data_IF_009068835279
#
_entry.id   IF_009068835279
#
_cell.length_a   1.000
_cell.length_b   1.000
_cell.length_c   1.000
_cell.angle_alpha   90.00
_cell.angle_beta   90.00
_cell.angle_gamma   90.00
#
_symmetry.space_group_name_H-M   'P 1'
#
loop_
_entity.id
_entity.type
_entity.pdbx_description
1 polymer ?
#
# COMPACT_ATOMS: atom_id res chain seq x y z
N UNK A 1 -16.22 5.15 18.41
CA UNK A 1 -16.31 6.84 18.81
C UNK A 1 -15.82 7.50 17.94
N UNK A 2 -16.73 8.34 17.68
CA UNK A 2 -16.62 9.06 16.08
C UNK A 2 -14.84 9.56 16.11
N UNK A 3 -14.54 10.17 15.77
CA UNK A 3 -13.23 11.20 15.22
C UNK A 3 -13.80 12.22 15.53
N UNK A 4 -13.13 12.74 16.84
CA UNK A 4 -13.54 14.29 17.82
C UNK A 4 -12.10 15.42 16.71
N UNK A 5 -11.75 15.04 15.74
CA UNK A 5 -10.24 16.43 15.25
C UNK A 5 -10.95 16.82 14.00
N UNK A 6 -12.10 16.96 13.74
CA UNK A 6 -12.70 17.91 12.59
C UNK A 6 -14.59 18.56 12.85
N UNK A 7 -14.34 19.79 13.83
CA UNK A 7 -15.48 20.23 13.87
C UNK A 7 -15.72 21.01 12.95
N UNK A 8 -15.25 21.63 12.45
CA UNK A 8 -15.22 22.41 11.53
C UNK A 8 -15.41 21.70 9.86
N UNK A 9 -15.02 20.27 9.43
CA UNK A 9 -14.90 19.51 8.37
C UNK A 9 -13.88 20.15 7.37
N UNK A 10 -13.14 20.38 7.69
CA UNK A 10 -12.13 20.49 7.00
C UNK A 10 -11.05 19.58 6.41
N UNK A 11 -11.33 18.38 6.93
CA UNK A 11 -10.86 17.50 6.21
C UNK A 11 -11.46 16.95 5.15
N UNK A 12 -10.55 16.12 3.65
CA UNK A 12 -11.33 15.86 2.55
C UNK A 12 -11.58 14.39 3.52
N UNK A 13 -12.67 13.59 2.30
CA UNK A 13 -12.87 12.40 2.82
C UNK A 13 -11.67 11.28 2.33
N UNK A 14 -11.60 11.83 1.49
CA UNK A 14 -10.30 11.23 0.00
C UNK A 14 -8.68 12.27 0.36
N UNK A 15 -8.20 11.52 0.84
CA UNK A 15 -6.93 12.47 0.97
C UNK A 15 -5.53 12.24 0.17
N UNK A 16 -5.47 13.69 -0.52
CA UNK A 16 -4.17 13.26 -1.44
C UNK A 16 -2.89 14.01 -0.81
N UNK A 17 -3.11 14.18 0.62
CA UNK A 17 -2.28 14.97 1.13
C UNK A 17 -0.86 14.08 1.27
N UNK A 18 0.74 14.70 2.18
CA UNK A 18 1.98 14.05 1.93
C UNK A 18 1.86 13.73 3.41
N UNK A 19 1.60 12.86 4.00
CA UNK A 19 1.65 12.21 5.72
C UNK A 19 3.41 11.74 5.49
N UNK A 20 4.07 12.77 6.53
CA UNK A 20 5.37 12.16 7.49
C UNK A 20 5.24 10.46 7.82
N UNK A 21 5.88 9.85 7.39
CA UNK A 21 5.66 8.58 7.81
C UNK A 21 7.05 7.82 8.92
N UNK A 22 7.73 9.01 9.38
CA UNK A 22 9.11 8.96 10.09
C UNK A 22 9.99 7.97 9.12
N UNK A 23 9.81 7.17 8.15
CA UNK A 23 10.62 6.34 7.09
C UNK A 23 11.07 7.35 5.64
N UNK A 24 10.11 8.27 5.44
CA UNK A 24 10.21 9.11 3.89
C UNK A 24 9.58 10.73 4.63
N UNK A 25 10.81 11.46 3.99
CA UNK A 25 9.97 12.81 3.66
C UNK A 25 9.08 13.06 2.96
N UNK A 26 7.51 13.50 3.50
CA UNK A 26 6.77 13.96 2.48
C UNK A 26 7.07 14.56 1.46
N UNK A 27 6.48 14.05 0.17
CA UNK A 27 6.28 13.98 -1.20
C UNK A 27 5.50 15.81 -1.28
N UNK A 28 5.97 16.95 -1.53
CA UNK A 28 4.74 17.85 -1.75
C UNK A 28 3.93 17.88 -3.07
N UNK A 29 2.80 18.23 -2.81
CA UNK A 29 2.06 18.18 -3.59
C UNK A 29 1.89 19.40 -4.56
N UNK A 30 2.07 18.72 -5.89
CA UNK A 30 2.26 19.22 -7.46
C UNK A 30 1.21 20.67 -7.42
N UNK A 31 1.12 21.42 -8.34
CA UNK A 31 0.16 22.42 -8.96
C UNK A 31 -1.33 21.98 -9.18
N UNK A 32 -1.39 20.63 -9.22
CA UNK A 32 -2.53 20.27 -9.71
C UNK A 32 -3.13 19.52 -8.75
N UNK A 33 -2.62 18.68 -7.74
CA UNK A 33 -2.91 18.14 -6.64
C UNK A 33 -3.43 19.21 -5.79
N UNK A 34 -2.85 20.37 -5.40
CA UNK A 34 -3.27 21.58 -4.70
C UNK A 34 -4.55 22.37 -5.33
N UNK A 35 -4.54 22.57 -6.68
CA UNK A 35 -5.82 22.97 -7.26
C UNK A 35 -7.33 22.08 -7.15
N UNK A 36 -6.71 20.64 -7.10
CA UNK A 36 -7.47 19.33 -6.90
C UNK A 36 -7.82 19.58 -5.29
N UNK A 37 -7.67 19.51 -4.46
CA UNK A 37 -7.96 19.57 -3.14
C UNK A 37 -8.64 21.01 -2.85
N UNK A 38 -8.24 22.21 -3.23
CA UNK A 38 -8.61 23.52 -3.46
C UNK A 38 -10.68 23.73 -3.90
N UNK A 39 -10.63 22.61 -5.66
CA UNK A 39 -11.83 22.77 -5.86
C UNK A 39 -12.89 21.35 -5.38
N UNK A 40 -12.28 20.45 -4.56
CA UNK A 40 -12.94 20.07 -3.49
C UNK A 40 -13.22 20.39 -2.55
N UNK A 41 -12.98 21.09 -1.51
CA UNK A 41 -13.14 22.14 -0.26
C UNK A 41 -14.01 22.80 -0.75
N UNK A 42 -13.59 23.96 -1.95
CA UNK A 42 -14.83 24.62 -2.38
C UNK A 42 -16.55 24.20 -2.80
N UNK A 43 -16.47 23.09 -3.51
CA UNK A 43 -17.39 21.89 -3.98
C UNK A 43 -18.14 21.59 -2.55
N UNK A 44 -17.48 21.20 -1.70
CA UNK A 44 -18.01 20.82 -0.43
C UNK A 44 -19.03 21.62 0.56
N UNK A 45 -18.60 22.68 0.31
CA UNK A 45 -19.13 23.90 0.86
C UNK A 45 -20.73 24.40 0.01
N UNK A 46 -20.23 24.15 -1.58
CA UNK A 46 -21.47 24.33 -2.28
C UNK A 46 -22.61 23.41 -1.82
N UNK A 47 -22.05 22.08 -2.22
CA UNK A 47 -22.75 20.70 -1.58
C UNK A 47 -23.58 20.91 -0.58
N UNK A 48 -23.00 20.85 0.31
CA UNK A 48 -23.43 20.83 1.64
C UNK A 48 -24.70 21.86 1.73
N UNK A 49 -24.54 23.04 1.23
CA UNK A 49 -25.23 24.18 1.12
C UNK A 49 -26.86 23.60 0.42
N UNK A 50 -26.43 23.46 -0.82
CA UNK A 50 -27.64 22.72 -1.78
C UNK A 50 -28.21 21.73 -0.81
N UNK A 51 -27.78 20.55 0.18
CA UNK A 51 -28.57 19.71 0.91
C UNK A 51 -28.97 20.11 1.92
N UNK A 52 -28.87 21.08 2.35
CA UNK A 52 -29.20 21.79 3.44
C UNK A 52 -28.58 20.85 4.75
N UNK A 53 -27.28 20.34 4.69
CA UNK A 53 -26.38 20.06 5.87
C UNK A 53 -25.56 20.92 6.50
N UNK A 54 -24.87 20.24 7.34
CA UNK A 54 -23.86 21.28 8.05
C UNK A 54 -22.67 20.47 6.87
N UNK A 55 -21.56 21.21 6.89
CA UNK A 55 -20.11 20.89 5.93
C UNK A 55 -19.51 19.43 6.69
N UNK A 56 -19.37 19.48 7.81
CA UNK A 56 -19.21 18.21 8.69
C UNK A 56 -20.03 17.39 8.15
N UNK A 57 -21.33 17.45 8.47
CA UNK A 57 -22.13 16.03 8.39
C UNK A 57 -21.71 15.36 6.79
N UNK A 58 -21.70 16.68 5.61
CA UNK A 58 -21.44 16.34 4.21
C UNK A 58 -19.93 15.35 3.62
N UNK A 59 -19.11 16.29 4.86
CA UNK A 59 -17.81 15.46 4.60
C UNK A 59 -17.75 13.99 5.10
N UNK A 60 -18.65 13.89 6.14
CA UNK A 60 -18.48 12.27 6.82
C UNK A 60 -19.49 11.10 5.67
N UNK A 61 -19.66 12.15 4.63
CA UNK A 61 -20.93 11.13 4.38
C UNK A 61 -20.03 10.49 2.66
N UNK A 62 -21.06 9.57 2.16
CA UNK A 62 -20.12 9.03 0.43
C UNK A 62 -20.38 10.17 -0.32
N UNK A 63 -21.37 10.91 -0.09
CA UNK A 63 -21.73 12.05 -0.94
C UNK A 63 -20.33 13.12 -0.82
N UNK A 64 -19.94 13.48 -0.02
CA UNK A 64 -18.60 13.73 0.13
C UNK A 64 -17.27 13.16 -0.28
N UNK A 65 -17.48 11.55 -0.54
CA UNK A 65 -16.36 11.33 -1.02
C UNK A 65 -16.21 11.58 -2.19
N UNK A 66 -17.39 11.07 -2.87
CA UNK A 66 -17.72 11.11 -4.39
C UNK A 66 -17.72 12.35 -4.74
N UNK A 67 -18.32 13.50 -3.70
CA UNK A 67 -17.83 14.88 -4.38
C UNK A 67 -16.00 15.68 -4.60
N UNK A 68 -15.62 14.85 -3.95
CA UNK A 68 -14.01 15.01 -3.76
C UNK A 68 -13.14 14.35 -4.77
N UNK A 69 -14.00 13.05 -5.22
CA UNK A 69 -12.89 12.34 -6.22
C UNK A 69 -13.75 12.96 -7.99
N UNK A 70 -14.98 13.43 -8.05
CA UNK A 70 -15.47 14.27 -8.86
C UNK A 70 -14.88 15.40 -9.03
N UNK A 71 -14.00 16.60 -8.25
CA UNK A 71 -13.33 17.84 -8.00
C UNK A 71 -12.12 17.16 -8.41
N UNK A 72 -11.08 15.73 -7.89
CA UNK A 72 -9.87 15.24 -8.69
C UNK A 72 -9.77 15.37 -10.15
N UNK A 73 -11.17 14.78 -10.54
CA UNK A 73 -11.55 14.23 -12.20
C UNK A 73 -11.03 16.03 -12.47
N UNK A 74 -12.16 17.03 -11.93
CA UNK A 74 -12.29 17.93 -12.87
C UNK A 74 -10.73 19.16 -12.66
N UNK A 75 -10.14 18.70 -11.97
CA UNK A 75 -8.50 19.23 -11.65
C UNK A 75 -7.55 18.95 -12.51
N UNK A 76 -7.58 17.10 -12.74
CA UNK A 76 -6.89 16.52 -13.65
C UNK A 76 -6.66 16.42 -14.63
N UNK A 77 -8.42 16.86 -15.28
CA UNK A 77 -8.68 17.40 -16.69
C UNK A 77 -8.37 18.82 -16.80
N UNK A 78 -8.45 19.55 -16.26
CA UNK A 78 -7.07 21.47 -16.66
C UNK A 78 -6.02 20.95 -16.70
N UNK A 79 -5.00 19.89 -16.06
CA UNK A 79 -3.84 19.32 -15.74
C UNK A 79 -3.88 18.81 -17.15
N UNK A 80 -4.74 18.76 -17.76
CA UNK A 80 -4.26 17.36 -18.95
C UNK A 80 -4.25 16.71 -18.64
N UNK A 81 -4.01 15.59 -17.43
CA UNK A 81 -3.49 14.84 -16.95
C UNK A 81 -4.92 13.55 -17.30
N UNK A 82 -4.59 12.33 -18.44
CA UNK A 82 -5.69 11.87 -18.86
C UNK A 82 -5.68 10.12 -18.84
N UNK A 83 -4.63 9.88 -18.24
CA UNK A 83 -4.42 8.29 -18.03
C UNK A 83 -5.22 7.16 -17.43
N UNK A 84 -6.18 8.06 -16.61
CA UNK A 84 -7.34 7.37 -15.90
C UNK A 84 -7.91 8.63 -15.12
N UNK A 85 -9.26 8.21 -14.35
CA UNK A 85 -9.96 8.98 -13.90
C UNK A 85 -10.72 8.43 -12.74
N UNK A 86 -11.43 8.93 -11.90
CA UNK A 86 -12.43 8.14 -10.68
C UNK A 86 -13.35 7.77 -11.33
N UNK A 87 -14.20 7.02 -11.59
CA UNK A 87 -15.40 6.67 -12.43
C UNK A 87 -17.17 7.00 -11.44
N UNK A 88 -17.51 7.66 -11.50
CA UNK A 88 -19.07 8.33 -10.74
C UNK A 88 -19.65 8.65 -11.47
N UNK A 89 -21.07 8.06 -10.88
CA UNK A 89 -22.22 9.19 -11.81
C UNK A 89 -22.10 10.74 -10.87
N UNK A 90 -22.48 11.56 -12.11
CA UNK A 90 -22.09 13.31 -12.10
C UNK A 90 -22.88 13.36 -10.30
N UNK A 91 -24.04 12.90 -10.10
CA UNK A 91 -24.99 12.97 -9.19
C UNK A 91 -24.80 12.71 -8.01
N UNK A 92 -24.16 11.69 -8.01
CA UNK A 92 -23.62 10.89 -7.01
C UNK A 92 -22.75 12.34 -5.83
N UNK A 93 -22.45 13.41 -6.16
CA UNK A 93 -22.17 14.55 -5.34
C UNK A 93 -23.46 15.62 -4.55
N UNK A 94 -24.44 14.90 -4.77
CA UNK A 94 -25.68 15.51 -4.06
C UNK A 94 -26.56 14.35 -3.54
N UNK A 95 -26.31 12.83 -4.18
CA UNK A 95 -27.78 12.12 -4.71
C UNK A 95 -26.78 10.78 -3.58
N UNK A 96 -27.17 10.81 -2.73
CA UNK A 96 -26.82 9.41 -1.82
C UNK A 96 -26.72 8.23 -2.40
N UNK A 97 -27.75 7.44 -2.75
CA UNK A 97 -27.96 5.77 -3.62
C UNK A 97 -27.04 6.06 -4.46
N UNK A 98 -26.64 7.15 -5.37
CA UNK A 98 -25.20 7.26 -6.56
C UNK A 98 -24.54 7.10 -5.88
N UNK A 99 -23.88 8.00 -4.73
CA UNK A 99 -22.90 8.09 -4.14
C UNK A 99 -22.35 6.32 -3.35
N UNK A 100 -23.33 5.67 -2.88
CA UNK A 100 -23.67 4.49 -2.10
C UNK A 100 -23.16 3.61 -3.29
N UNK A 101 -23.87 3.41 -4.86
CA UNK A 101 -23.65 2.36 -5.75
C UNK A 101 -21.90 2.63 -6.39
N UNK A 102 -21.84 3.63 -6.30
CA UNK A 102 -20.14 3.76 -6.60
C UNK A 102 -19.35 3.39 -5.76
N UNK A 103 -19.50 3.67 -4.30
CA UNK A 103 -18.59 3.50 -3.14
C UNK A 103 -18.16 2.79 -2.36
N UNK A 104 -19.49 2.04 -1.90
CA UNK A 104 -19.55 0.85 -0.96
C UNK A 104 -19.08 -0.11 -1.36
N UNK A 105 -19.24 -0.66 -2.14
CA UNK A 105 -18.24 -1.99 -2.82
C UNK A 105 -19.21 -3.41 -2.03
N UNK A 106 -19.24 -4.10 -2.43
CA UNK A 106 -19.02 -5.71 -2.12
C UNK A 106 -18.41 -6.76 -2.38
N UNK A 107 -17.17 -6.18 -2.61
CA UNK A 107 -15.71 -7.12 -2.77
C UNK A 107 -15.56 -7.88 -2.09
N UNK A 108 -14.74 -8.71 -1.71
CA UNK A 108 -13.78 -9.08 -0.26
C UNK A 108 -12.33 -8.58 -0.08
N UNK A 109 -12.27 -7.51 0.52
CA UNK A 109 -11.37 -6.92 0.55
C UNK A 109 -10.02 -7.36 1.54
N UNK A 110 -9.01 -7.95 0.68
CA UNK A 110 -7.52 -8.68 1.59
C UNK A 110 -6.43 -7.49 1.17
N UNK A 111 -6.27 -6.52 2.72
CA UNK A 111 -5.37 -6.16 2.06
C UNK A 111 -3.97 -6.78 2.81
N UNK A 112 -3.04 -6.81 2.34
CA UNK A 112 -1.83 -7.60 2.53
C UNK A 112 -0.61 -7.04 3.08
N UNK A 113 -0.98 -5.69 3.13
CA UNK A 113 0.11 -4.49 3.95
C UNK A 113 -0.10 -3.69 5.20
N UNK A 114 -0.24 -4.09 6.49
CA UNK A 114 -0.72 -3.18 7.78
C UNK A 114 0.19 -3.14 8.76
N UNK A 115 0.19 -2.08 9.51
CA UNK A 115 1.39 -2.09 10.71
C UNK A 115 0.89 -1.38 11.27
N UNK A 116 1.51 -1.54 12.92
CA UNK A 116 1.15 -0.81 14.24
C UNK A 116 2.67 -0.69 14.56
N UNK A 117 2.17 -0.20 15.76
CA UNK A 117 3.53 -0.21 16.92
C UNK A 117 2.73 -0.62 18.28
N UNK A 118 3.88 -1.74 18.68
CA UNK A 118 3.43 -2.24 20.48
C UNK A 118 4.27 -1.15 21.22
N UNK A 119 4.11 -1.98 22.46
CA UNK A 119 5.19 -1.00 23.70
C UNK A 119 5.98 -0.45 23.56
N UNK A 120 7.15 -0.59 22.75
CA UNK A 120 8.26 -0.43 22.31
C UNK A 120 8.41 0.92 21.62
N UNK A 121 7.51 1.15 20.56
CA UNK A 121 7.15 2.15 19.70
C UNK A 121 5.97 2.84 20.01
N UNK A 122 5.31 2.76 20.79
CA UNK A 122 4.11 3.85 21.11
C UNK A 122 4.74 5.33 22.15
N UNK A 123 4.95 6.49 21.51
CA UNK A 123 5.09 7.00 21.72
C UNK A 123 6.69 8.10 21.64
N UNK A 124 7.22 6.83 20.64
CA UNK A 124 8.90 7.32 20.09
C UNK A 124 8.13 7.74 18.09
N UNK A 125 7.32 6.71 17.95
CA UNK A 125 7.33 6.78 16.40
C UNK A 125 5.86 7.22 16.06
N UNK A 126 5.23 8.49 16.49
CA UNK A 126 4.15 8.96 16.32
C UNK A 126 3.01 7.98 15.67
N UNK A 127 3.71 6.52 15.87
CA UNK A 127 2.35 5.84 15.15
C UNK A 127 1.62 4.86 15.98
N UNK A 128 0.38 4.86 15.09
CA UNK A 128 -0.77 3.88 16.18
C UNK A 128 -0.38 2.84 16.67
N UNK A 129 -0.93 2.01 17.99
CA UNK A 129 -1.00 0.91 18.53
C UNK A 129 -2.20 0.04 17.97
N UNK A 130 -2.12 -0.85 18.48
CA UNK A 130 -3.35 -1.92 18.40
C UNK A 130 -4.69 -1.48 18.43
N UNK A 131 -5.21 -0.68 19.64
CA UNK A 131 -6.67 -0.20 19.26
C UNK A 131 -7.08 0.71 18.28
N UNK A 132 -5.90 1.89 18.17
CA UNK A 132 -6.04 2.56 16.65
C UNK A 132 -6.22 1.61 15.62
N UNK A 133 -4.96 0.65 15.50
CA UNK A 133 -5.11 -0.29 14.45
C UNK A 133 -6.50 -0.43 13.80
N UNK A 134 -7.19 -1.11 15.10
CA UNK A 134 -8.17 -1.91 14.62
C UNK A 134 -9.64 -0.95 14.14
N UNK A 135 -9.41 0.02 15.15
CA UNK A 135 -10.21 1.12 14.53
C UNK A 135 -10.19 1.04 13.00
N UNK A 136 -8.74 1.51 12.96
CA UNK A 136 -8.72 2.02 11.45
C UNK A 136 -8.97 1.41 10.18
N UNK A 137 -8.92 -0.14 10.56
CA UNK A 137 -8.70 -0.96 9.71
C UNK A 137 -10.17 -1.96 9.70
N UNK A 138 -10.64 -2.12 10.60
CA UNK A 138 -11.71 -3.12 10.86
C UNK A 138 -13.39 -2.39 11.09
N UNK A 139 -12.87 -1.05 11.82
CA UNK A 139 -13.99 -0.40 11.86
C UNK A 139 -14.32 0.90 11.04
N UNK A 140 -12.93 1.59 10.84
CA UNK A 140 -13.67 2.45 9.84
C UNK A 140 -12.93 2.43 8.73
N UNK A 141 -12.71 1.24 7.97
CA UNK A 141 -13.15 1.05 6.56
C UNK A 141 -13.28 -0.51 6.66
N UNK A 142 -13.88 -0.74 5.02
CA UNK A 142 -14.43 -1.60 3.94
C UNK A 142 -13.10 -3.19 4.35
N UNK A 143 -12.10 -3.15 4.75
CA UNK A 143 -10.94 -4.01 4.91
C UNK A 143 -11.75 -5.38 5.74
N UNK A 144 -11.87 -6.45 4.81
CA UNK A 144 -12.20 -7.59 5.26
C UNK A 144 -11.29 -8.43 6.20
N UNK A 145 -10.08 -8.73 5.59
CA UNK A 145 -9.25 -9.16 6.06
C UNK A 145 -7.54 -8.28 5.62
N UNK A 146 -7.01 -8.68 6.59
CA UNK A 146 -5.33 -7.95 6.74
C UNK A 146 -4.47 -9.18 6.88
N UNK A 147 -2.90 -8.73 6.45
CA UNK A 147 -1.91 -9.23 7.17
C UNK A 147 -0.98 -8.03 7.79
N UNK A 148 -0.78 -8.37 9.34
CA UNK A 148 0.03 -7.62 9.87
C UNK A 148 1.49 -7.90 9.62
N UNK A 149 2.11 -6.45 9.06
CA UNK A 149 3.40 -6.58 8.92
C UNK A 149 4.79 -5.96 9.64
N UNK A 150 5.64 -5.99 9.59
CA UNK A 150 6.72 -4.89 11.19
C UNK A 150 7.54 -4.43 10.01
N UNK A 151 7.98 -3.39 11.20
CA UNK A 151 9.02 -2.35 10.50
C UNK A 151 10.52 -2.81 10.86
N UNK A 152 11.37 -2.42 9.98
CA UNK A 152 12.92 -3.16 10.48
C UNK A 152 13.36 -2.25 11.65
N UNK A 153 14.51 -3.26 12.21
CA UNK A 153 14.71 -2.65 13.45
C UNK A 153 15.53 -3.92 13.68
N UNK A 154 16.75 -3.49 15.07
CA UNK A 154 17.22 -4.46 15.34
C UNK A 154 16.15 -4.91 16.65
N UNK A 155 16.53 -6.62 17.09
CA UNK A 155 16.02 -7.41 18.06
C UNK A 155 15.33 -6.48 19.19
N UNK A 156 16.80 -6.34 19.82
CA UNK A 156 16.54 -5.21 21.24
C UNK A 156 15.74 -3.92 21.08
N UNK A 157 15.37 -3.58 19.57
CA UNK A 157 14.47 -2.34 19.44
C UNK A 157 13.24 -2.44 18.56
N UNK A 158 12.72 -3.91 18.96
CA UNK A 158 11.49 -4.34 17.99
C UNK A 158 10.90 -3.70 18.21
N UNK A 159 9.38 -2.75 17.42
CA UNK A 159 9.12 -1.77 17.46
C UNK A 159 7.37 -2.80 17.93
N UNK A 160 7.38 -4.15 17.50
CA UNK A 160 6.04 -5.10 17.73
C UNK A 160 6.38 -6.10 17.55
N UNK A 161 6.59 -6.58 18.77
CA UNK A 161 6.81 -7.64 19.64
C UNK A 161 5.75 -9.20 18.67
N UNK A 162 6.49 -10.56 18.45
CA UNK A 162 4.97 -11.02 17.71
C UNK A 162 3.99 -11.71 18.97
N UNK A 163 4.43 -11.58 20.45
CA UNK A 163 3.08 -11.75 20.98
C UNK A 163 2.24 -10.79 21.25
N UNK A 164 2.51 -9.23 20.75
CA UNK A 164 1.82 -8.51 21.02
C UNK A 164 1.06 -8.69 19.33
N UNK A 165 1.38 -8.72 18.34
CA UNK A 165 0.60 -9.25 16.99
C UNK A 165 -0.21 -10.07 17.25
N UNK A 166 -0.02 -11.43 17.65
CA UNK A 166 -0.79 -12.74 18.07
C UNK A 166 -2.03 -12.06 19.18
N UNK A 167 -1.39 -11.19 20.45
CA UNK A 167 -2.96 -10.63 21.26
C UNK A 167 -3.73 -10.21 20.35
N UNK A 168 -3.22 -8.84 19.28
CA UNK A 168 -3.59 -8.27 18.45
C UNK A 168 -5.06 -9.28 17.32
N UNK A 169 -4.22 -10.15 16.85
CA UNK A 169 -5.01 -10.72 15.69
C UNK A 169 -5.93 -11.76 16.42
N UNK A 170 -6.03 -12.16 18.09
CA UNK A 170 -7.22 -12.79 19.06
C UNK A 170 -7.91 -12.06 18.90
N UNK A 171 -7.79 -10.66 19.07
CA UNK A 171 -9.11 -9.82 19.35
C UNK A 171 -9.87 -9.14 17.96
N UNK A 172 -8.66 -9.43 17.02
CA UNK A 172 -9.96 -9.16 15.89
C UNK A 172 -10.78 -10.24 15.10
N UNK A 173 -10.25 -11.50 15.46
CA UNK A 173 -10.69 -12.62 15.46
C UNK A 173 -12.23 -13.01 16.48
N UNK A 174 -11.84 -11.99 17.31
CA UNK A 174 -13.27 -12.12 18.34
C UNK A 174 -14.16 -10.98 18.00
N UNK A 175 -14.16 -10.14 17.21
CA UNK A 175 -15.01 -8.95 16.53
C UNK A 175 -16.21 -9.57 15.93
N UNK A 176 -17.01 -9.27 15.55
CA UNK A 176 -18.37 -9.46 14.99
C UNK A 176 -18.02 -9.29 13.63
N UNK A 177 -18.64 -10.47 12.84
CA UNK A 177 -18.22 -10.07 11.56
C UNK A 177 -17.59 -11.47 10.84
N UNK A 178 -16.83 -11.57 9.46
CA UNK A 178 -15.79 -12.36 8.66
C UNK A 178 -14.47 -11.33 9.02
N UNK A 179 -14.41 -10.74 9.73
CA UNK A 179 -12.89 -9.61 9.80
C UNK A 179 -11.98 -11.24 10.23
N UNK A 180 -10.53 -10.72 9.73
CA UNK A 180 -9.37 -12.01 9.82
C UNK A 180 -8.37 -10.89 10.11
N UNK A 181 -7.13 -11.28 10.77
CA UNK A 181 -5.59 -10.77 11.12
C UNK A 181 -4.61 -12.00 11.08
N UNK A 182 -3.83 -11.48 9.62
CA UNK A 182 -2.80 -12.86 9.44
C UNK A 182 -1.76 -12.17 10.08
N UNK A 183 -0.67 -12.58 10.02
CA UNK A 183 0.28 -11.75 10.94
C UNK A 183 1.80 -12.58 9.97
N UNK A 184 2.73 -11.43 9.35
CA UNK A 184 3.73 -12.31 8.59
C UNK A 184 4.77 -12.30 10.09
N UNK A 185 6.14 -13.08 10.22
CA UNK A 185 7.30 -13.38 10.08
C UNK A 185 8.37 -12.57 10.45
N UNK A 186 9.03 -11.87 10.42
CA UNK A 186 10.26 -10.84 10.49
C UNK A 186 11.12 -11.84 10.45
N UNK A 187 11.99 -11.27 9.18
CA UNK A 187 13.09 -12.38 9.07
C UNK A 187 13.86 -11.48 8.31
N UNK A 188 15.24 -10.99 8.96
CA UNK A 188 16.30 -10.17 7.92
C UNK A 188 17.58 -11.19 8.34
N UNK A 189 18.06 -11.78 7.13
CA UNK A 189 19.01 -12.69 6.92
C UNK A 189 20.45 -12.02 7.11
N UNK A 190 20.48 -10.79 7.29
CA UNK A 190 21.53 -10.05 7.42
C UNK A 190 21.71 -9.39 8.83
N UNK A 191 21.02 -9.74 9.74
CA UNK A 191 20.77 -9.63 11.40
C UNK A 191 21.44 -11.09 12.14
N UNK A 192 21.84 -11.11 12.91
CA UNK A 192 22.55 -12.45 13.68
C UNK A 192 21.05 -13.04 14.60
N UNK A 193 21.30 -14.12 14.68
CA UNK A 193 20.03 -14.75 15.25
C UNK A 193 18.49 -14.63 14.56
N UNK A 194 18.21 -13.86 13.57
CA UNK A 194 16.61 -13.87 12.88
C UNK A 194 16.67 -14.86 11.84
N UNK A 195 17.50 -15.69 10.95
CA UNK A 195 17.22 -17.36 10.24
C UNK A 195 16.88 -18.22 11.60
N UNK A 196 17.29 -17.74 12.70
CA UNK A 196 17.34 -19.18 13.95
C UNK A 196 15.37 -19.19 14.83
N UNK A 197 15.59 -17.90 14.20
CA UNK A 197 14.25 -17.50 15.24
C UNK A 197 12.79 -17.54 14.55
N UNK A 198 13.20 -17.77 13.17
CA UNK A 198 12.36 -18.11 12.17
C UNK A 198 11.21 -19.41 12.66
N UNK A 199 12.30 -20.03 13.44
CA UNK A 199 11.60 -21.40 13.88
C UNK A 199 10.44 -21.12 15.01
N UNK A 200 10.76 -19.75 15.75
CA UNK A 200 9.77 -19.78 16.86
C UNK A 200 8.63 -19.00 15.87
N UNK A 201 8.61 -18.15 15.44
CA UNK A 201 8.13 -17.45 14.80
C UNK A 201 6.32 -18.08 14.02
N UNK A 202 7.75 -19.39 13.23
CA UNK A 202 6.58 -20.44 12.54
C UNK A 202 5.54 -20.62 13.60
N UNK A 203 5.63 -20.89 15.12
CA UNK A 203 5.13 -21.62 16.16
C UNK A 203 3.73 -20.92 16.14
N UNK A 204 3.60 -19.81 15.57
CA UNK A 204 2.82 -18.26 15.68
C UNK A 204 1.81 -18.68 14.56
N UNK A 205 2.12 -19.55 13.33
CA UNK A 205 1.51 -19.93 12.16
C UNK A 205 1.24 -18.46 11.19
N UNK A 206 2.37 -18.33 10.90
CA UNK A 206 2.78 -16.98 10.59
C UNK A 206 2.81 -17.38 9.12
N UNK A 207 1.69 -16.36 7.96
CA UNK A 207 1.20 -16.71 6.88
C UNK A 207 2.12 -16.09 6.00
N UNK A 208 3.50 -15.50 6.15
CA UNK A 208 4.55 -15.27 5.24
C UNK A 208 5.98 -14.66 5.87
N UNK A 209 6.94 -14.66 5.09
CA UNK A 209 7.92 -13.77 6.11
C UNK A 209 8.03 -12.80 5.22
N UNK A 210 8.65 -11.59 5.74
CA UNK A 210 8.68 -10.19 5.60
C UNK A 210 10.51 -9.80 6.38
N UNK A 211 10.97 -9.93 4.66
CA UNK A 211 12.54 -8.55 4.92
C UNK A 211 12.19 -7.25 4.43
N UNK A 212 13.58 -6.63 4.71
CA UNK A 212 13.92 -5.43 4.35
C UNK A 212 15.13 -5.60 3.56
N UNK A 213 15.34 -5.79 2.13
CA UNK A 213 16.84 -5.89 1.11
C UNK A 213 17.93 -4.43 1.73
N UNK A 214 17.10 -3.36 1.80
CA UNK A 214 17.74 -2.73 1.69
C UNK A 214 18.38 -1.86 3.38
N UNK A 215 17.75 -2.76 4.22
CA UNK A 215 18.24 -2.48 5.62
C UNK A 215 19.45 -3.52 6.60
N UNK A 216 19.75 -3.36 7.77
CA UNK A 216 20.72 -3.99 8.33
C UNK A 216 21.11 -3.22 9.24
N UNK A 217 21.74 -3.75 10.64
CA UNK A 217 22.31 -3.23 11.83
C UNK A 217 23.27 -2.23 11.65
N UNK A 218 23.74 -2.57 10.09
CA UNK A 218 24.85 -2.04 10.05
C UNK A 218 24.97 -1.20 8.84
N UNK A 219 23.39 -0.70 8.90
CA UNK A 219 23.50 -0.26 7.36
C UNK A 219 23.61 -0.36 6.17
N UNK A 220 24.16 -1.59 6.21
CA UNK A 220 23.94 -2.61 4.81
C UNK A 220 23.21 -3.70 4.44
N UNK A 221 22.41 -3.24 3.16
CA UNK A 221 21.29 -4.28 2.93
C UNK A 221 22.27 -5.44 2.14
N UNK A 222 21.48 -6.64 2.01
CA UNK A 222 21.37 -7.46 0.41
C UNK A 222 20.57 -7.87 -0.07
N UNK A 223 20.99 -8.52 -1.29
CA UNK A 223 20.40 -9.23 -2.17
C UNK A 223 19.67 -10.10 -1.76
N UNK A 224 18.65 -11.01 -2.39
CA UNK A 224 17.87 -11.88 -2.45
C UNK A 224 18.80 -13.29 -2.50
N UNK A 225 19.81 -13.22 -3.78
CA UNK A 225 20.10 -14.40 -4.57
C UNK A 225 21.33 -14.60 -3.86
N UNK A 226 22.12 -13.44 -2.92
CA UNK A 226 23.37 -13.88 -2.37
C UNK A 226 23.36 -14.40 -1.39
N UNK A 227 24.15 -15.01 -0.38
CA UNK A 227 24.33 -16.22 0.87
C UNK A 227 23.24 -15.81 1.92
N UNK A 228 22.71 -13.97 2.59
CA UNK A 228 22.12 -14.28 3.15
C UNK A 228 20.22 -14.25 2.65
N UNK A 229 20.35 -13.81 1.47
CA UNK A 229 19.42 -13.72 0.67
C UNK A 229 18.93 -15.62 0.91
N UNK A 230 19.62 -16.78 -0.14
CA UNK A 230 19.33 -18.00 -0.09
C UNK A 230 18.97 -18.95 1.23
N UNK A 231 19.95 -18.21 2.56
CA UNK A 231 19.41 -18.53 3.90
C UNK A 231 18.15 -18.61 4.13
N UNK A 232 17.76 -17.11 3.74
CA UNK A 232 16.19 -17.10 4.56
C UNK A 232 15.27 -17.75 3.44
N UNK A 233 15.16 -17.93 2.50
CA UNK A 233 14.60 -18.76 1.17
C UNK A 233 14.78 -20.23 1.47
N UNK A 234 15.67 -20.93 1.63
CA UNK A 234 15.80 -21.86 2.38
C UNK A 234 14.85 -22.24 3.36
N UNK A 235 15.24 -21.86 4.52
CA UNK A 235 14.80 -22.25 5.84
C UNK A 235 13.67 -21.54 5.67
N UNK A 236 12.45 -20.51 4.58
CA UNK A 236 11.18 -20.55 4.74
C UNK A 236 10.70 -21.78 4.19
N UNK A 237 11.29 -22.20 2.75
CA UNK A 237 10.70 -23.46 2.43
C UNK A 237 11.10 -25.23 3.50
N UNK A 238 12.32 -24.57 4.31
CA UNK A 238 12.01 -25.99 5.40
C UNK A 238 11.07 -25.85 6.63
N UNK A 239 10.50 -24.86 6.84
CA UNK A 239 9.66 -24.34 7.44
C UNK A 239 7.89 -24.53 6.69
N UNK A 240 8.13 -24.93 5.80
CA UNK A 240 6.40 -24.86 4.99
C UNK A 240 6.18 -23.28 4.92
N UNK A 241 6.55 -23.01 5.19
CA UNK A 241 5.99 -20.73 4.99
C UNK A 241 6.91 -20.63 3.62
N UNK A 242 5.86 -20.76 2.67
CA UNK A 242 6.58 -20.27 1.33
C UNK A 242 6.53 -18.86 0.65
N UNK A 243 6.02 -18.57 1.19
CA UNK A 243 5.32 -16.54 0.99
C UNK A 243 6.47 -15.89 1.53
N UNK A 244 7.03 -15.12 0.82
CA UNK A 244 8.38 -14.56 1.13
C UNK A 244 7.80 -12.39 0.54
N UNK A 245 7.48 -12.05 1.20
CA UNK A 245 7.31 -10.32 1.19
C UNK A 245 8.52 -9.73 1.09
N UNK A 246 9.24 -8.87 0.21
CA UNK A 246 10.37 -8.64 0.16
C UNK A 246 10.07 -7.16 0.00
N UNK A 247 10.91 -5.76 1.25
CA UNK A 247 10.43 -4.61 0.71
C UNK A 247 10.84 -3.74 -0.21
N UNK A 248 11.07 -3.87 -2.05
CA UNK A 248 11.87 -3.48 -2.99
C UNK A 248 10.92 -2.06 -3.34
N UNK A 249 11.55 -1.32 -3.58
CA UNK A 249 10.56 0.20 -3.77
C UNK A 249 10.55 0.80 -2.39
N UNK A 250 10.30 2.67 -2.49
CA UNK A 250 10.32 3.08 -1.62
C UNK A 250 11.75 3.26 -0.49
N UNK A 251 13.22 3.84 -1.35
CA UNK A 251 14.56 3.78 -1.24
C UNK A 251 14.55 4.61 -0.02
N UNK A 252 15.00 4.14 1.34
CA UNK A 252 15.17 4.71 2.83
C UNK A 252 15.81 5.62 2.86
N UNK A 253 17.10 5.71 2.18
CA UNK A 253 18.03 6.64 2.01
C UNK A 253 19.19 6.22 1.07
N UNK A 254 20.30 6.77 0.36
CA UNK A 254 21.13 6.88 -0.52
C UNK A 254 22.17 5.59 0.02
N UNK A 255 22.38 5.52 1.36
CA UNK A 255 22.77 4.36 1.96
C UNK A 255 21.91 2.64 1.60
N UNK A 256 22.81 1.84 1.22
CA UNK A 256 21.90 0.48 0.62
C UNK A 256 21.11 0.77 -0.58
N UNK A 257 21.16 1.53 -1.13
CA UNK A 257 19.78 2.09 -2.28
C UNK A 257 19.89 1.04 -2.97
N UNK A 258 21.04 0.35 -4.01
CA UNK A 258 20.94 -0.82 -4.73
C UNK A 258 20.21 -2.20 -4.47
N UNK A 259 20.06 -1.95 -3.13
CA UNK A 259 19.32 -3.47 -2.44
C UNK A 259 18.02 -3.27 -2.08
N UNK A 260 17.62 -1.62 -2.65
CA UNK A 260 16.04 -1.32 -2.82
C UNK A 260 15.15 -1.07 -4.17
N UNK A 261 16.29 -1.85 -4.96
CA UNK A 261 15.56 -1.87 -6.09
C UNK A 261 15.45 -3.78 -6.56
N UNK A 262 14.54 -3.69 -7.34
CA UNK A 262 13.98 -5.40 -7.90
C UNK A 262 14.72 -6.04 -8.68
N UNK A 263 15.98 -5.73 -8.99
CA UNK A 263 16.46 -6.34 -9.84
C UNK A 263 17.28 -7.73 -9.69
N UNK A 264 17.34 -8.27 -8.73
CA UNK A 264 17.39 -9.81 -8.22
C UNK A 264 16.11 -10.68 -8.08
N UNK A 265 15.14 -9.89 -8.20
CA UNK A 265 13.85 -10.62 -7.92
C UNK A 265 13.43 -11.62 -8.62
N UNK A 266 13.47 -11.80 -9.94
CA UNK A 266 13.61 -12.99 -11.28
C UNK A 266 14.47 -13.74 -11.22
N UNK A 267 15.81 -13.10 -10.44
CA UNK A 267 16.85 -14.64 -10.14
C UNK A 267 16.09 -15.71 -9.47
N UNK A 268 16.08 -15.14 -8.31
CA UNK A 268 15.26 -15.69 -7.18
C UNK A 268 13.78 -16.65 -7.60
N UNK A 269 13.31 -16.07 -8.06
CA UNK A 269 11.78 -16.34 -8.80
C UNK A 269 11.72 -17.51 -9.69
N UNK A 270 13.15 -17.26 -10.77
CA UNK A 270 13.48 -18.61 -11.36
C UNK A 270 14.45 -19.88 -10.80
N UNK A 271 15.20 -19.34 -9.85
CA UNK A 271 15.75 -20.58 -8.97
C UNK A 271 15.09 -21.49 -8.01
N UNK A 272 13.96 -20.19 -7.36
CA UNK A 272 12.91 -20.75 -6.45
C UNK A 272 11.14 -20.94 -7.19
N UNK A 273 11.00 -21.57 -7.55
CA UNK A 273 9.21 -21.70 -8.67
C UNK A 273 8.51 -22.14 -7.40
N UNK A 274 9.14 -22.68 -6.57
CA UNK A 274 7.95 -23.25 -5.34
C UNK A 274 7.90 -22.02 -4.49
N UNK A 275 8.33 -21.27 -4.36
CA UNK A 275 8.56 -19.99 -3.32
C UNK A 275 7.75 -18.82 -4.18
N UNK A 276 6.95 -17.84 -3.48
CA UNK A 276 6.28 -16.79 -3.97
C UNK A 276 6.98 -15.57 -3.29
N UNK A 277 7.24 -15.03 -3.90
CA UNK A 277 7.83 -13.30 -3.67
C UNK A 277 6.94 -12.28 -3.63
N UNK A 278 6.64 -11.52 -2.63
CA UNK A 278 5.45 -10.20 -2.82
C UNK A 278 6.48 -8.95 -2.83
N UNK A 279 6.50 -8.33 -3.90
CA UNK A 279 7.22 -6.96 -3.90
C UNK A 279 6.95 -5.72 -3.22
N UNK A 280 6.65 -5.70 -2.26
CA UNK A 280 6.13 -4.96 -1.63
C UNK A 280 6.44 -2.84 -2.19
N UNK A 281 5.43 -2.11 -2.57
CA UNK A 281 5.54 -1.40 -3.50
C UNK A 281 6.35 -1.11 -5.10
N UNK A 282 6.58 -2.55 -5.32
CA UNK A 282 6.14 -2.98 -6.69
C UNK A 282 8.04 -2.22 -7.39
N UNK A 283 8.60 -1.48 -6.81
CA UNK A 283 9.94 -0.86 -7.03
C UNK A 283 9.51 0.38 -7.33
N UNK A 284 8.45 1.25 -6.69
CA UNK A 284 8.08 2.37 -7.24
C UNK A 284 9.28 3.55 -5.83
N UNK A 285 9.29 3.99 -6.72
CA UNK A 285 10.07 5.75 -6.42
C UNK A 285 9.52 6.60 -6.31
N UNK A 286 9.49 7.62 -5.09
CA UNK A 286 8.85 8.44 -4.62
C UNK A 286 9.17 9.91 -5.66
N UNK A 287 8.63 10.66 -5.66
CA UNK A 287 8.63 11.78 -6.74
C UNK A 287 9.78 11.82 -8.08
N UNK A 288 9.04 10.47 -8.59
CA UNK A 288 9.33 10.21 -10.18
C UNK A 288 8.11 9.92 -10.91
N UNK A 289 8.22 10.51 -12.14
CA UNK A 289 6.95 10.44 -12.30
C UNK A 289 6.73 8.83 -13.17
N UNK A 290 5.97 8.13 -13.54
CA UNK A 290 6.03 6.72 -14.34
C UNK A 290 5.23 6.92 -15.57
N UNK A 291 5.88 6.44 -16.48
CA UNK A 291 5.62 6.41 -17.74
C UNK A 291 5.35 5.11 -18.50
N UNK A 292 4.90 5.03 -19.82
CA UNK A 292 5.55 3.42 -20.47
C UNK A 292 6.66 3.13 -20.10
N UNK A 293 6.65 1.61 -20.41
CA UNK A 293 7.54 0.78 -19.80
C UNK A 293 9.11 0.76 -20.65
N UNK A 294 9.43 1.37 -19.69
CA UNK A 294 11.47 0.95 -20.21
C UNK A 294 12.30 0.48 -20.42
N UNK A 295 12.79 -0.75 -20.63
CA UNK A 295 13.64 -1.43 -20.05
C UNK A 295 14.86 -1.39 -19.85
N UNK A 296 15.18 0.20 -20.50
CA UNK A 296 16.50 0.69 -20.16
C UNK A 296 16.67 1.50 -19.04
N UNK A 297 15.46 1.68 -18.25
CA UNK A 297 15.38 2.32 -17.31
C UNK A 297 15.81 1.48 -15.75
N UNK A 298 16.80 1.67 -15.27
CA UNK A 298 17.98 0.84 -14.15
C UNK A 298 16.94 0.92 -12.63
N UNK A 299 15.79 1.30 -12.57
CA UNK A 299 15.49 1.49 -11.25
C UNK A 299 13.52 1.95 -11.38
N UNK A 300 12.47 2.07 -10.47
CA UNK A 300 11.57 1.89 -10.44
C UNK A 300 10.77 0.39 -10.50
N UNK A 301 9.55 0.80 -11.04
CA UNK A 301 8.92 -0.70 -11.55
C UNK A 301 9.21 -1.12 -12.79
N UNK A 302 10.31 0.06 -13.19
CA UNK A 302 10.83 -1.11 -14.68
C UNK A 302 11.55 -1.86 -14.40
N UNK A 303 12.37 -1.45 -13.60
CA UNK A 303 13.36 -2.65 -12.85
C UNK A 303 12.55 -4.11 -12.30
N UNK A 304 11.91 -3.89 -11.97
CA UNK A 304 11.14 -5.23 -11.36
C UNK A 304 10.61 -5.97 -12.88
N UNK A 305 10.34 -5.19 -13.76
CA UNK A 305 9.47 -5.86 -15.21
C UNK A 305 10.62 -6.23 -15.58
N UNK A 306 11.75 -5.90 -16.00
CA UNK A 306 12.68 -6.06 -16.65
C UNK A 306 13.71 -7.29 -15.61
N UNK A 307 13.76 -7.43 -14.82
CA UNK A 307 14.45 -8.51 -13.83
C UNK A 307 13.44 -9.84 -13.94
N UNK A 308 11.71 -9.93 -13.94
CA UNK A 308 11.43 -10.85 -14.32
C UNK A 308 11.33 -11.67 -15.82
N UNK A 309 11.35 -10.58 -16.83
CA UNK A 309 11.56 -10.66 -18.13
C UNK A 309 12.45 -11.53 -18.24
N UNK A 310 13.92 -10.77 -18.32
CA UNK A 310 15.06 -11.03 -18.42
C UNK A 310 15.39 -12.61 -17.76
N UNK A 311 14.93 -12.97 -16.67
CA UNK A 311 15.07 -14.45 -16.11
C UNK A 311 14.06 -15.47 -16.92
N UNK A 312 13.05 -14.81 -17.60
CA UNK A 312 12.05 -15.98 -18.25
C UNK A 312 10.88 -16.11 -17.40
N UNK A 313 10.86 -15.47 -15.96
CA UNK A 313 9.75 -16.03 -15.45
C UNK A 313 8.16 -15.65 -15.55
N UNK A 314 7.27 -16.68 -15.74
CA UNK A 314 6.12 -16.03 -16.63
C UNK A 314 5.03 -15.19 -15.94
N UNK A 315 4.15 -14.76 -16.55
CA UNK A 315 3.21 -14.06 -16.24
C UNK A 315 2.22 -15.02 -15.19
N UNK A 316 1.76 -14.25 -14.02
CA UNK A 316 1.06 -15.25 -13.45
C UNK A 316 1.31 -16.25 -12.57
N UNK A 317 2.82 -16.07 -12.67
CA UNK A 317 3.79 -17.25 -11.80
C UNK A 317 4.16 -16.34 -10.26
N UNK A 318 5.21 -16.62 -9.84
CA UNK A 318 5.83 -16.85 -8.65
C UNK A 318 5.71 -15.53 -8.06
N UNK A 319 6.00 -14.60 -8.62
CA UNK A 319 6.27 -13.15 -8.69
C UNK A 319 4.50 -11.94 -8.05
N UNK A 320 5.03 -11.58 -7.38
CA UNK A 320 3.74 -10.73 -6.87
C UNK A 320 3.87 -9.15 -6.39
N UNK A 321 3.54 -8.16 -7.50
CA UNK A 321 3.46 -6.80 -7.41
C UNK A 321 2.35 -6.48 -6.17
N UNK A 322 3.12 -5.38 -4.92
CA UNK A 322 2.04 -5.03 -4.19
C UNK A 322 1.89 -3.81 -3.94
N UNK A 323 0.80 -3.22 -4.08
CA UNK A 323 0.17 -1.93 -4.45
C UNK A 323 0.74 -0.56 -3.15
N UNK A 324 0.59 -0.82 -2.03
CA UNK A 324 0.76 -0.57 -0.61
C UNK A 324 0.52 0.77 -0.96
N UNK A 325 2.03 1.82 -0.20
CA UNK A 325 2.14 3.03 -0.94
C UNK A 325 2.35 4.00 -2.36
N UNK A 326 2.31 2.66 -2.98
CA UNK A 326 2.55 2.94 -4.74
C UNK A 326 0.99 3.19 -4.89
N UNK A 327 0.21 2.78 -4.49
CA UNK A 327 -1.34 3.07 -4.78
C UNK A 327 -1.31 4.77 -3.57
N UNK A 328 -0.93 4.81 -2.65
CA UNK A 328 -1.32 6.16 -1.94
C UNK A 328 -0.88 7.08 -2.31
N UNK A 329 0.75 6.99 -2.92
CA UNK A 329 0.97 8.40 -3.56
C UNK A 329 0.82 8.61 -4.88
N UNK A 330 -0.10 7.63 -5.87
CA UNK A 330 -0.12 7.72 -7.26
C UNK A 330 -2.20 8.14 -7.65
N UNK A 331 -2.52 8.08 -6.18
CA UNK A 331 -4.20 8.43 -6.75
C UNK A 331 -4.34 9.95 -6.51
N UNK A 332 -2.96 10.47 -6.63
CA UNK A 332 -2.81 12.01 -6.86
C UNK A 332 -2.46 12.28 -8.17
N UNK A 333 -1.78 11.22 -8.87
CA UNK A 333 -1.33 11.37 -10.24
C UNK A 333 -2.21 10.31 -11.60
N UNK A 334 -3.12 10.73 -11.66
CA UNK A 334 -3.62 9.55 -12.30
C UNK A 334 -3.06 9.11 -14.18
N UNK A 335 -2.20 9.80 -14.44
CA UNK A 335 -0.98 9.25 -15.37
C UNK A 335 -0.13 8.23 -14.98
N UNK A 336 0.44 8.60 -13.91
CA UNK A 336 1.60 7.73 -13.32
C UNK A 336 0.75 6.52 -12.65
N UNK A 337 -0.37 6.94 -12.22
CA UNK A 337 -1.42 5.27 -11.79
C UNK A 337 -1.67 4.38 -12.86
N UNK A 338 -2.29 4.97 -13.75
CA UNK A 338 -2.47 4.35 -15.09
C UNK A 338 -0.96 3.81 -15.25
N UNK A 339 0.12 3.92 -15.69
CA UNK A 339 1.06 3.43 -16.21
C UNK A 339 1.96 2.74 -15.38
N UNK A 340 1.93 2.89 -13.61
CA UNK A 340 1.99 1.71 -12.61
C UNK A 340 1.21 0.32 -12.69
N UNK A 341 -0.20 0.83 -12.88
CA UNK A 341 -1.01 -0.94 -12.51
C UNK A 341 -1.09 -1.27 -14.03
N UNK A 342 -1.18 -0.11 -15.42
CA UNK A 342 -0.94 -0.74 -16.46
C UNK A 342 0.32 -2.13 -16.62
N UNK A 343 1.59 -1.34 -16.61
CA UNK A 343 2.72 -2.14 -16.80
C UNK A 343 2.59 -3.04 -15.79
N UNK A 344 2.28 -3.69 -14.29
CA UNK A 344 2.27 -4.31 -13.55
C UNK A 344 1.07 -5.71 -14.15
N UNK A 345 -0.14 -5.54 -14.58
CA UNK A 345 -0.87 -6.24 -15.27
C UNK A 345 -0.27 -7.18 -16.26
N UNK A 346 -0.12 -5.98 -17.12
CA UNK A 346 0.72 -7.04 -18.45
C UNK A 346 1.85 -7.38 -18.42
N UNK A 347 2.92 -6.66 -17.29
CA UNK A 347 4.36 -7.47 -17.12
C UNK A 347 4.53 -8.87 -16.32
N UNK A 348 3.74 -8.28 -15.30
CA UNK A 348 3.49 -9.10 -14.00
C UNK A 348 2.37 -10.35 -14.17
N UNK A 349 1.67 -9.55 -14.49
CA UNK A 349 -0.22 -10.81 -14.55
C UNK A 349 -0.86 -10.29 -13.86
N UNK A 350 -2.04 -10.13 -14.40
CA UNK A 350 -3.66 -9.52 -13.83
C UNK A 350 -3.98 -10.64 -12.47
N UNK A 351 -3.58 -11.72 -12.24
CA UNK A 351 -3.98 -12.18 -11.05
C UNK A 351 -2.75 -12.16 -9.54
N UNK A 352 -1.79 -11.50 -10.37
CA UNK A 352 -0.31 -11.09 -9.16
C UNK A 352 -0.15 -9.78 -8.87
N UNK A 353 -1.35 -8.85 -8.93
CA UNK A 353 -1.52 -7.51 -8.54
C UNK A 353 -1.94 -7.73 -7.87
N UNK A 354 -1.34 -7.43 -6.04
CA UNK A 354 -1.95 -7.38 -4.68
C UNK A 354 -2.07 -5.68 -4.40
N UNK A 355 -3.64 -5.81 -3.69
CA UNK A 355 -3.85 -4.63 -2.86
C UNK A 355 -3.26 -4.71 -1.49
N UNK A 356 -2.77 -3.74 -1.27
CA UNK A 356 -2.22 -3.33 0.00
C UNK A 356 -2.27 -1.76 0.79
N UNK A 357 -2.42 -0.98 1.55
CA UNK A 357 -2.85 0.41 2.03
C UNK A 357 -1.36 0.84 2.89
N UNK A 358 -0.91 -0.06 3.56
CA UNK A 358 0.32 0.27 4.50
C UNK A 358 -0.10 1.74 5.26
N UNK A 359 -1.03 1.27 5.95
CA UNK A 359 -2.21 2.43 6.26
C UNK A 359 -1.59 3.21 7.80
N UNK A 360 -0.66 2.55 8.42
CA UNK A 360 -0.34 2.70 9.74
C UNK A 360 0.09 4.42 9.09
N UNK A 361 0.80 4.83 8.43
CA UNK A 361 1.45 6.28 7.79
C UNK A 361 0.03 7.19 7.72
N UNK A 362 -0.97 6.93 7.42
CA UNK A 362 -2.38 7.54 6.72
C UNK A 362 -3.79 7.27 7.59
N UNK A 363 -3.53 6.70 8.56
CA UNK A 363 -4.88 6.38 8.93
C UNK A 363 -5.17 5.34 8.53
N UNK A 364 -7.25 5.26 8.85
CA UNK A 364 -7.53 4.54 8.01
C UNK A 364 -7.59 4.44 6.45
N UNK A 365 -7.49 2.82 5.78
CA UNK A 365 -7.30 2.74 4.59
C UNK A 365 -8.29 3.34 3.77
N UNK A 366 -9.67 3.82 4.40
CA UNK A 366 -11.25 3.72 3.37
C UNK A 366 -11.06 4.70 2.18
N UNK A 367 -10.08 5.83 2.32
CA UNK A 367 -10.01 6.55 1.09
C UNK A 367 -8.98 6.00 -0.25
N UNK A 368 -8.06 5.23 0.28
CA UNK A 368 -7.67 4.24 -0.72
C UNK A 368 -8.34 3.25 -1.24
N UNK A 369 -9.18 2.70 -0.68
CA UNK A 369 -10.44 1.38 -1.08
C UNK A 369 -10.95 2.30 -2.09
N UNK A 370 -11.78 4.27 -1.68
CA UNK A 370 -12.99 4.39 -2.38
C UNK A 370 -12.18 4.47 -3.59
N UNK A 371 -10.54 5.27 -3.52
CA UNK A 371 -10.04 5.59 -4.79
C UNK A 371 -10.28 4.74 -5.66
N UNK A 372 -9.41 3.80 -5.05
CA UNK A 372 -9.19 2.29 -6.09
C UNK A 372 -10.01 2.00 -6.97
N UNK A 373 -11.51 1.35 -6.21
CA UNK A 373 -12.75 1.26 -6.30
C UNK A 373 -13.09 1.51 -7.67
N UNK A 374 -12.88 2.79 -7.45
CA UNK A 374 -13.10 3.99 -8.71
C UNK A 374 -12.55 3.97 -9.85
N UNK A 375 -11.13 4.43 -10.02
CA UNK A 375 -9.75 4.43 -10.76
C UNK A 375 -9.93 3.43 -11.61
N UNK A 376 -10.23 3.81 -12.79
CA UNK A 376 -10.22 3.32 -14.34
C UNK A 376 -9.26 3.76 -15.29
N UNK A 377 -8.33 3.19 -15.84
CA UNK A 377 -7.40 3.75 -16.78
C UNK A 377 -7.76 3.59 -18.00
N UNK A 378 -7.37 5.25 -18.75
CA UNK A 378 -8.68 5.51 -19.80
C UNK A 378 -8.65 4.66 -20.75
N UNK A 379 -9.17 4.62 -22.02
CA UNK A 379 -9.42 3.79 -23.05
C UNK A 379 -8.31 4.11 -24.27
N UNK A 380 -7.82 5.53 -23.97
CA UNK A 380 -6.84 5.80 -24.30
C UNK A 380 -5.23 5.64 -24.50
N UNK A 381 -5.14 5.40 -23.30
CA UNK A 381 -3.94 4.49 -22.80
C UNK A 381 -3.73 3.50 -22.98
N UNK A 382 -4.99 2.26 -22.23
CA UNK A 382 -5.58 1.11 -23.25
C UNK A 382 -4.81 0.50 -24.19
N UNK A 383 -5.32 1.51 -25.00
CA UNK A 383 -4.92 1.26 -26.75
C UNK A 383 -3.71 1.56 -26.97
N UNK A 384 -3.14 2.92 -26.46
CA UNK A 384 -2.22 3.09 -26.65
C UNK A 384 -0.78 2.16 -25.96
N UNK A 385 -0.90 1.53 -25.09
CA UNK A 385 0.16 0.72 -23.93
C UNK A 385 -0.10 -0.27 -23.97
N UNK A 386 -1.64 -1.38 -24.37
CA UNK A 386 -1.79 -2.10 -23.85
C UNK A 386 -2.19 -2.16 -22.64
#
# INVERSE_FOLDING_TARGET
MAQINDPDGTRLPIKLDATSNGEFAPVPLDGAACHANELAQAQASENARRLGISRRAFMLSATGAASTLLAFNTANAAARRTGGSFVLDSSAALDADAAADGLAGKEFIFDVQGHFVGRHGIGRTGLGDSDQFIQDIFLDSNTDMMVLSFIPSRREKELLAIQEADATRRIVEALDGSHRLLIHGRANPNQDGDIEGMAELAEYGVAAWKCYTQWGPDGRGFFLHDEAGTRLIEKARALGVRNICVHKGLPFSRISYEHSIASDIGIVAKRYPDVNFLVYHSGFIPGQPEGPYDPARGEGVDALIRSVEENGVPRNANVYAELGSTWRYNMRDPDSAAHIIGKLVKHIGEHNVLYGSDCIWYGSPQDQIQAFRTFQISDAFQEKYG
#
